data_IF_044229361075
#
_entry.id   IF_044229361075
#
_cell.length_a   1.000
_cell.length_b   1.000
_cell.length_c   1.000
_cell.angle_alpha   90.00
_cell.angle_beta   90.00
_cell.angle_gamma   90.00
#
_symmetry.space_group_name_H-M   'P 1'
#
loop_
_entity.id
_entity.type
_entity.pdbx_description
1 polymer ?
#
# COMPACT_ATOMS: atom_id res chain seq x y z
N UNK A 1 24.35 -7.47 -32.22
CA UNK A 1 24.66 -7.91 -31.16
C UNK A 1 25.09 -7.40 -30.03
N UNK A 2 25.88 -6.05 -29.97
CA UNK A 2 26.26 -4.92 -28.86
C UNK A 2 24.92 -4.02 -28.48
N UNK A 3 24.00 -3.37 -29.57
CA UNK A 3 22.96 -2.65 -29.60
C UNK A 3 22.31 -3.17 -29.17
N UNK A 4 21.77 -4.51 -29.18
CA UNK A 4 20.58 -5.07 -28.64
C UNK A 4 20.72 -5.90 -27.53
N UNK A 5 21.74 -5.95 -26.68
CA UNK A 5 22.68 -6.37 -25.26
C UNK A 5 22.43 -4.87 -24.55
N UNK A 6 22.38 -3.63 -25.35
CA UNK A 6 22.50 -2.56 -24.58
C UNK A 6 20.83 -1.80 -24.59
N UNK A 7 20.09 -2.65 -25.12
CA UNK A 7 18.60 -2.14 -25.32
C UNK A 7 18.07 -2.61 -24.23
N UNK A 8 18.07 -4.34 -24.20
CA UNK A 8 18.19 -5.24 -23.07
C UNK A 8 18.17 -4.77 -21.30
N UNK A 9 19.54 -4.40 -21.28
CA UNK A 9 20.08 -3.84 -20.20
C UNK A 9 19.83 -2.16 -19.85
N UNK A 10 18.99 -1.72 -20.38
CA UNK A 10 18.40 -0.38 -20.06
C UNK A 10 16.79 -0.59 -20.10
N UNK A 11 16.08 -1.48 -20.67
CA UNK A 11 14.96 -2.08 -20.30
C UNK A 11 14.86 -3.02 -18.85
N UNK A 12 15.92 -3.47 -18.50
CA UNK A 12 15.40 -3.87 -16.78
C UNK A 12 15.85 -2.94 -16.27
N UNK A 13 16.96 -1.63 -16.22
CA UNK A 13 17.23 -0.88 -15.54
C UNK A 13 15.49 -0.01 -14.86
N UNK A 14 15.16 0.50 -16.36
CA UNK A 14 14.05 0.93 -15.93
C UNK A 14 12.45 0.07 -15.15
N UNK A 15 12.46 -0.81 -15.27
CA UNK A 15 11.55 -1.71 -14.70
C UNK A 15 12.07 -2.19 -13.20
N UNK A 16 13.41 -1.91 -12.89
CA UNK A 16 13.78 -2.05 -11.74
C UNK A 16 13.57 -1.06 -10.72
N UNK A 17 13.64 0.48 -11.21
CA UNK A 17 13.41 1.17 -10.66
C UNK A 17 12.04 1.78 -10.21
N UNK A 18 11.30 1.82 -11.06
CA UNK A 18 10.10 1.69 -10.47
C UNK A 18 9.15 0.34 -9.78
N UNK A 19 9.93 -0.56 -9.37
CA UNK A 19 9.32 -1.75 -8.59
C UNK A 19 9.29 -0.99 -7.19
N UNK A 20 10.17 -0.09 -6.72
CA UNK A 20 10.50 0.40 -5.23
C UNK A 20 9.43 1.60 -4.51
N UNK A 21 7.66 1.40 -5.48
CA UNK A 21 6.62 2.22 -5.01
C UNK A 21 6.14 1.36 -4.49
N UNK A 22 6.03 0.50 -4.29
CA UNK A 22 4.80 -0.37 -3.46
C UNK A 22 5.55 -0.55 -1.99
N UNK A 23 5.08 0.58 -1.32
CA UNK A 23 5.30 0.13 0.06
C UNK A 23 4.08 -0.76 0.46
N UNK A 24 4.07 -1.64 0.78
CA UNK A 24 3.34 -2.65 1.86
C UNK A 24 3.16 -1.72 3.19
N UNK A 25 1.98 -1.44 3.46
CA UNK A 25 1.23 -1.13 4.87
C UNK A 25 1.17 -2.29 5.79
N UNK A 26 2.57 -2.45 5.99
CA UNK A 26 2.51 -4.24 7.52
C UNK A 26 2.02 -3.80 8.18
N UNK A 27 0.74 -4.02 8.86
CA UNK A 27 0.20 -4.52 9.75
C UNK A 27 0.65 -4.86 11.00
N UNK A 28 1.71 -3.45 11.83
CA UNK A 28 2.22 -3.75 12.81
C UNK A 28 1.15 -3.64 14.17
N UNK A 29 0.83 -4.94 14.19
CA UNK A 29 -0.21 -4.66 15.21
C UNK A 29 -0.28 -6.56 15.64
N UNK A 30 -0.60 -6.93 16.93
CA UNK A 30 -0.80 -8.03 16.81
C UNK A 30 -2.07 -9.00 16.68
N UNK A 31 -2.91 -8.62 15.98
CA UNK A 31 -4.53 -8.55 15.86
C UNK A 31 -4.48 -8.78 14.11
N UNK A 32 -3.62 -8.76 13.23
CA UNK A 32 -4.40 -8.52 11.46
C UNK A 32 -4.88 -7.76 11.09
N UNK A 33 -5.45 -6.53 12.44
CA UNK A 33 -6.69 -5.99 12.06
C UNK A 33 -5.63 -4.93 11.57
N UNK A 34 -5.92 -4.09 10.78
CA UNK A 34 -5.65 -2.80 9.76
C UNK A 34 -6.16 -1.48 10.67
N UNK A 35 -4.86 -0.69 11.20
CA UNK A 35 -5.40 0.68 11.93
C UNK A 35 -6.14 1.49 11.67
N UNK A 36 -7.10 1.94 12.40
CA UNK A 36 -8.44 2.76 12.23
C UNK A 36 -7.91 4.38 11.39
N UNK A 37 -6.57 4.67 10.91
CA UNK A 37 -5.92 5.63 10.34
C UNK A 37 -5.21 5.37 9.03
N UNK A 38 -5.68 3.47 8.85
CA UNK A 38 -4.50 3.23 7.50
C UNK A 38 -6.06 3.02 7.13
N UNK A 39 -6.86 2.55 7.80
CA UNK A 39 -8.72 2.33 7.30
C UNK A 39 -9.46 3.77 6.94
N UNK A 40 -9.23 4.64 7.33
CA UNK A 40 -9.72 5.89 7.25
C UNK A 40 -8.71 6.62 5.71
N UNK A 41 -7.77 6.20 4.98
CA UNK A 41 -6.95 6.86 4.15
C UNK A 41 -7.22 5.80 2.86
N UNK A 42 -7.60 4.37 3.52
CA UNK A 42 -7.89 3.53 2.26
C UNK A 42 -9.44 4.12 1.88
N UNK A 43 -10.10 4.01 2.84
CA UNK A 43 -11.75 4.18 2.38
C UNK A 43 -12.18 5.63 1.76
N UNK A 44 -11.25 6.59 1.98
CA UNK A 44 -11.35 7.91 1.80
C UNK A 44 -12.34 8.60 2.59
N UNK A 45 -12.66 7.55 3.96
CA UNK A 45 -13.73 8.28 4.69
C UNK A 45 -13.27 9.45 5.83
N UNK A 46 -13.72 10.74 5.58
CA UNK A 46 -13.59 11.60 6.60
C UNK A 46 -12.91 11.84 7.96
N UNK A 47 -13.37 10.57 8.89
CA UNK A 47 -13.25 10.40 10.35
C UNK A 47 -12.58 8.68 10.15
N UNK A 48 -11.74 8.58 11.12
CA UNK A 48 -11.12 7.49 11.46
C UNK A 48 -11.85 6.98 12.90
N UNK A 49 -12.97 7.37 13.49
CA UNK A 49 -13.52 7.61 14.43
C UNK A 49 -14.83 5.79 14.07
N UNK A 50 -15.24 5.98 12.96
CA UNK A 50 -15.70 4.25 12.61
C UNK A 50 -14.89 3.33 12.63
N UNK A 51 -13.21 3.04 12.67
CA UNK A 51 -12.75 2.25 12.23
C UNK A 51 -12.06 2.33 14.07
N UNK A 52 -12.50 2.78 14.91
CA UNK A 52 -11.64 2.83 16.15
C UNK A 52 -12.06 1.64 17.23
N UNK A 53 -10.98 1.13 17.66
CA UNK A 53 -11.91 0.10 18.61
C UNK A 53 -12.83 0.25 19.92
N UNK A 54 -13.52 -0.66 20.24
CA UNK A 54 -15.20 -0.47 20.95
C UNK A 54 -16.00 0.79 20.30
N UNK A 55 -15.87 1.41 19.21
CA UNK A 55 -16.66 2.10 18.71
C UNK A 55 -18.21 0.76 17.64
N UNK A 56 -19.42 1.24 18.22
CA UNK A 56 -20.70 0.60 17.68
C UNK A 56 -20.42 1.16 16.34
N UNK A 57 -20.74 0.14 15.30
CA UNK A 57 -20.65 0.32 14.00
C UNK A 57 -22.16 0.52 13.57
N UNK A 58 -22.68 1.45 13.03
CA UNK A 58 -24.19 1.63 12.85
C UNK A 58 -24.14 1.25 11.23
N UNK A 59 -25.09 -0.06 11.31
CA UNK A 59 -25.65 -0.90 9.92
C UNK A 59 -26.76 -0.02 9.97
N UNK A 60 -27.24 0.57 8.88
CA UNK A 60 -28.96 0.58 8.73
C UNK A 60 -29.02 -0.28 7.45
#
# INVERSE_FOLDING_TARGET
>A
MKKLLLAILAISFTTFTLSSCVHTYETRGNSGKVPPGQMKKRTGSKSAKPYAPGQQKKHY
#
